data_IF_946454893026
#
_entry.id   IF_946454893026
#
_cell.length_a   1.000
_cell.length_b   1.000
_cell.length_c   1.000
_cell.angle_alpha   90.00
_cell.angle_beta   90.00
_cell.angle_gamma   90.00
#
_symmetry.space_group_name_H-M   'P 1'
#
loop_
_entity.id
_entity.type
_entity.pdbx_description
1 polymer ?
#
# COMPACT_ATOMS: atom_id res chain seq x y z
N UNK A 1 21.87 -20.85 13.11
CA UNK A 1 20.98 -19.60 13.65
C UNK A 1 20.14 -19.81 11.91
N UNK A 2 19.31 -19.74 12.06
CA UNK A 2 18.55 -19.19 10.80
C UNK A 2 18.99 -17.32 10.57
N UNK A 3 18.61 -16.60 9.15
CA UNK A 3 18.51 -15.66 8.94
C UNK A 3 17.05 -15.52 8.83
N UNK A 4 16.11 -14.28 9.09
CA UNK A 4 15.65 -13.88 8.51
C UNK A 4 15.35 -12.44 8.25
N UNK A 5 14.64 -11.98 7.18
CA UNK A 5 14.46 -10.93 6.59
C UNK A 5 13.26 -10.20 6.70
N UNK A 6 12.86 -8.92 6.88
CA UNK A 6 11.98 -8.28 6.71
C UNK A 6 12.27 -7.49 5.28
N UNK A 7 10.90 -7.27 4.52
CA UNK A 7 10.52 -7.50 3.08
C UNK A 7 9.44 -5.88 3.22
N UNK A 8 10.35 -5.05 2.35
CA UNK A 8 9.11 -4.16 2.26
C UNK A 8 8.25 -3.37 1.31
N UNK A 9 7.06 -3.50 1.26
CA UNK A 9 5.84 -3.67 0.30
C UNK A 9 5.66 -2.39 -0.31
N UNK A 10 5.44 -2.02 -1.04
CA UNK A 10 4.10 -0.81 -1.70
C UNK A 10 2.99 -1.13 -2.15
N UNK A 11 1.99 -0.56 -1.70
CA UNK A 11 0.48 -0.52 -2.20
C UNK A 11 -0.16 0.68 -2.62
N UNK A 12 -0.48 0.76 -3.97
CA UNK A 12 -0.95 1.59 -4.47
C UNK A 12 -2.88 2.21 -4.39
N UNK A 13 -2.98 3.00 -3.97
CA UNK A 13 -4.43 3.93 -4.08
C UNK A 13 -4.48 5.31 -4.26
N UNK A 14 -6.09 5.11 -5.17
CA UNK A 14 -5.87 6.15 -6.22
C UNK A 14 -7.36 6.75 -5.62
N UNK A 15 -7.13 8.37 -5.00
CA UNK A 15 -8.48 9.39 -4.57
C UNK A 15 -8.59 10.11 -6.58
N UNK A 16 -9.71 9.77 -6.05
CA UNK A 16 -10.44 10.38 -7.41
C UNK A 16 -11.04 12.11 -6.91
N UNK A 17 -11.43 12.92 -7.78
CA UNK A 17 -11.81 14.17 -7.22
C UNK A 17 -10.98 15.08 -6.63
N UNK A 18 -9.93 15.19 -6.78
CA UNK A 18 -8.88 16.58 -6.21
C UNK A 18 -8.87 17.32 -7.40
N UNK A 19 -9.04 18.76 -6.73
CA UNK A 19 -8.80 19.42 -7.68
C UNK A 19 -7.42 20.54 -7.56
N UNK A 20 -6.92 19.88 -6.85
CA UNK A 20 -4.90 20.08 -6.49
C UNK A 20 -4.46 19.13 -7.34
N UNK A 21 -3.23 20.12 -7.82
CA UNK A 21 -2.22 19.13 -9.22
C UNK A 21 -1.42 18.78 -7.71
N UNK A 22 -1.05 19.22 -6.77
CA UNK A 22 -0.16 18.69 -6.22
C UNK A 22 -0.85 17.88 -5.08
N UNK A 23 -2.21 17.34 -5.34
CA UNK A 23 -3.20 16.73 -3.84
C UNK A 23 -2.60 17.14 -2.64
N UNK A 24 -2.83 18.80 -2.34
CA UNK A 24 -2.78 19.32 -1.13
C UNK A 24 -3.98 19.33 -0.32
N UNK A 25 -5.23 18.69 -1.51
CA UNK A 25 -6.89 18.82 -1.15
C UNK A 25 -6.49 17.53 -0.31
N UNK A 26 -5.97 16.59 -0.63
CA UNK A 26 -6.36 15.22 -0.10
C UNK A 26 -5.89 14.84 1.43
N UNK A 27 -6.60 14.46 2.10
CA UNK A 27 -6.37 14.33 3.58
C UNK A 27 -6.47 13.26 4.03
N UNK A 28 -5.92 12.70 5.22
CA UNK A 28 -5.37 11.41 5.93
C UNK A 28 -6.90 10.53 5.80
N UNK A 29 -7.63 10.98 5.93
CA UNK A 29 -8.88 10.21 6.22
C UNK A 29 -9.44 9.92 4.86
N UNK A 30 -9.43 10.84 4.02
CA UNK A 30 -9.96 9.81 2.23
C UNK A 30 -8.93 9.32 2.07
N UNK A 31 -7.47 8.97 2.59
CA UNK A 31 -6.27 7.99 2.09
C UNK A 31 -6.65 6.58 2.96
N UNK A 32 -7.08 6.62 4.11
CA UNK A 32 -7.48 5.67 4.99
C UNK A 32 -8.21 5.10 4.34
N UNK A 33 -9.41 5.86 4.02
CA UNK A 33 -10.81 5.58 3.75
C UNK A 33 -10.79 4.35 2.34
N UNK A 34 -9.70 5.16 1.57
CA UNK A 34 -9.79 4.14 0.22
C UNK A 34 -8.76 3.45 0.23
N UNK A 35 -7.82 3.50 1.26
CA UNK A 35 -7.51 1.93 1.40
C UNK A 35 -7.63 1.02 1.63
N UNK A 36 -8.70 1.40 3.21
CA UNK A 36 -9.40 -0.27 3.20
C UNK A 36 -10.37 -0.56 2.66
N UNK A 37 -11.38 0.57 1.97
CA UNK A 37 -12.06 0.07 0.71
C UNK A 37 -11.51 -0.95 -0.32
N UNK A 38 -10.26 -0.55 -0.90
CA UNK A 38 -9.64 -1.31 -1.47
C UNK A 38 -9.49 -2.95 -1.14
N UNK A 39 -8.77 -2.82 0.17
CA UNK A 39 -8.09 -4.11 0.63
C UNK A 39 -9.59 -4.96 1.26
N UNK A 40 -10.47 -4.49 1.86
CA UNK A 40 -11.55 -4.76 1.61
C UNK A 40 -12.17 -5.86 0.70
N UNK A 41 -12.55 -5.46 -0.18
CA UNK A 41 -12.91 -5.68 -2.02
C UNK A 41 -12.22 -6.82 -2.39
N UNK A 42 -10.63 -6.91 -2.27
CA UNK A 42 -9.77 -7.86 -2.89
C UNK A 42 -9.50 -9.47 -1.78
N UNK A 43 -9.31 -10.22 -2.99
CA UNK A 43 -9.04 -11.74 -2.17
C UNK A 43 -7.30 -11.66 -1.94
N UNK A 44 -6.64 -12.25 -1.22
CA UNK A 44 -5.48 -12.52 -0.70
C UNK A 44 -4.79 -12.45 -1.76
N UNK A 45 -5.22 -13.70 -2.54
CA UNK A 45 -4.30 -13.37 -4.04
C UNK A 45 -4.52 -11.62 -4.76
N UNK A 46 -5.03 -11.08 -4.88
CA UNK A 46 -4.90 -9.74 -5.43
C UNK A 46 -4.21 -8.67 -4.36
N UNK A 47 -4.49 -9.17 -3.58
CA UNK A 47 -3.97 -8.14 -2.64
C UNK A 47 -2.24 -8.57 -2.59
N UNK A 48 -1.78 -10.13 -2.99
CA UNK A 48 -0.22 -10.55 -3.26
C UNK A 48 0.32 -9.85 -4.36
N UNK A 49 -0.95 -10.05 -5.01
CA UNK A 49 -0.60 -9.39 -6.53
C UNK A 49 -0.05 -8.02 -6.70
N UNK A 50 -1.26 -7.25 -5.96
CA UNK A 50 -1.66 -5.50 -5.91
C UNK A 50 -0.03 -5.38 -5.29
N UNK A 51 0.86 -5.83 -4.63
CA UNK A 51 2.11 -5.66 -3.83
C UNK A 51 3.29 -5.73 -4.22
N UNK A 52 3.25 -6.92 -5.12
CA UNK A 52 4.20 -7.41 -6.06
C UNK A 52 5.34 -7.54 -5.46
N UNK A 53 6.54 -7.51 -5.97
CA UNK A 53 7.60 -7.75 -5.20
C UNK A 53 7.94 -6.61 -4.27
N UNK A 54 8.84 -7.04 -3.62
CA UNK A 54 9.12 -6.37 -1.91
C UNK A 54 10.30 -5.14 -3.02
N UNK A 55 9.87 -3.89 -2.33
CA UNK A 55 10.97 -2.78 -2.77
C UNK A 55 11.84 -2.50 -2.52
N UNK A 56 12.20 -3.50 -1.16
CA UNK A 56 13.45 -3.32 -0.67
C UNK A 56 13.19 -4.52 0.78
N UNK A 57 14.42 -4.94 0.81
CA UNK A 57 14.68 -6.17 1.65
C UNK A 57 15.92 -6.15 2.91
N UNK A 58 15.57 -6.55 4.05
CA UNK A 58 16.78 -5.74 5.61
C UNK A 58 16.84 -7.34 6.06
N UNK A 59 17.82 -7.74 6.21
CA UNK A 59 18.39 -8.55 7.76
C UNK A 59 17.78 -8.42 8.30
N UNK A 60 17.55 -9.17 9.43
CA UNK A 60 16.73 -8.84 10.63
C UNK A 60 17.96 -9.73 11.62
N UNK A 61 18.10 -8.54 12.98
CA UNK A 61 19.01 -9.46 13.99
C UNK A 61 18.46 -10.03 14.51
#
# INVERSE_FOLDING_TARGET
MAVTYNHAYTFAVEIKGSTNEEAEDVTGAQLRAALLARITSMTDDEVREACDAPYDTFEED
#
